data_IF_054613462779
#
_entry.id   IF_054613462779
#
_cell.length_a   1.000
_cell.length_b   1.000
_cell.length_c   1.000
_cell.angle_alpha   90.00
_cell.angle_beta   90.00
_cell.angle_gamma   90.00
#
_symmetry.space_group_name_H-M   'P 1'
#
loop_
_entity.id
_entity.type
_entity.pdbx_description
1 polymer ?
#
# COMPACT_ATOMS: atom_id res chain seq x y z
N UNK A 1 -26.33 -3.53 -9.28
CA UNK A 1 -25.25 -2.71 -8.42
C UNK A 1 -26.77 -2.64 -7.24
N UNK A 2 -26.19 -2.44 -5.95
CA UNK A 2 -27.69 -1.84 -5.11
C UNK A 2 -28.20 -0.86 -5.09
N UNK A 3 -29.79 -0.34 -5.23
CA UNK A 3 -30.33 0.66 -5.56
C UNK A 3 -29.84 1.94 -4.64
N UNK A 4 -29.35 1.84 -3.53
CA UNK A 4 -28.88 2.44 -2.78
C UNK A 4 -27.31 3.50 -3.56
N UNK A 5 -26.64 2.48 -4.31
CA UNK A 5 -25.58 2.97 -4.80
C UNK A 5 -25.57 3.99 -6.12
N UNK A 6 -24.75 5.12 -6.11
CA UNK A 6 -24.34 6.06 -7.28
C UNK A 6 -23.63 5.55 -8.01
N UNK A 7 -23.49 6.06 -9.57
CA UNK A 7 -22.40 6.24 -10.03
C UNK A 7 -21.72 7.51 -10.57
N UNK A 8 -19.99 7.73 -9.29
CA UNK A 8 -20.38 9.42 -9.53
C UNK A 8 -18.69 9.46 -10.37
N UNK A 9 -17.90 10.50 -10.92
CA UNK A 9 -16.31 10.27 -10.83
C UNK A 9 -15.65 10.67 -9.67
N UNK A 10 -14.48 10.11 -9.49
CA UNK A 10 -13.44 10.36 -8.55
C UNK A 10 -13.61 11.86 -8.85
N UNK A 11 -13.43 12.60 -9.47
CA UNK A 11 -13.29 14.57 -9.58
C UNK A 11 -14.21 14.98 -9.02
N UNK A 12 -15.44 14.18 -8.45
CA UNK A 12 -16.55 14.77 -7.72
C UNK A 12 -16.52 14.42 -6.16
N UNK A 13 -15.64 13.26 -5.61
CA UNK A 13 -15.45 13.04 -4.06
C UNK A 13 -14.86 13.68 -3.69
N UNK A 14 -13.75 15.01 -3.77
CA UNK A 14 -12.86 14.95 -2.99
C UNK A 14 -11.92 16.32 -4.19
N UNK A 15 -11.27 16.83 -3.32
CA UNK A 15 -10.37 17.69 -3.84
C UNK A 15 -8.92 17.23 -4.39
N UNK A 16 -9.03 17.01 -5.68
CA UNK A 16 -7.50 16.19 -6.30
C UNK A 16 -6.34 17.34 -7.11
N UNK A 17 -5.39 17.44 -6.64
CA UNK A 17 -4.04 18.35 -6.98
C UNK A 17 -3.00 17.32 -7.32
N UNK A 18 -2.09 17.32 -8.02
CA UNK A 18 -1.24 16.80 -8.54
C UNK A 18 0.46 17.80 -7.66
N UNK A 19 1.18 17.25 -6.96
CA UNK A 19 2.23 17.57 -6.70
C UNK A 19 3.21 18.65 -7.44
N UNK A 20 4.11 18.90 -7.06
CA UNK A 20 5.42 19.84 -7.42
C UNK A 20 6.75 19.48 -6.92
N UNK A 21 7.89 19.71 -8.13
CA UNK A 21 8.75 19.63 -7.71
C UNK A 21 9.63 20.98 -8.07
N UNK A 22 9.73 21.92 -7.03
CA UNK A 22 10.56 23.11 -7.05
C UNK A 22 11.96 22.69 -7.53
N UNK A 23 12.21 23.99 -8.28
CA UNK A 23 13.45 24.07 -9.44
C UNK A 23 14.93 23.83 -8.28
N UNK A 24 15.69 22.86 -8.97
CA UNK A 24 16.81 22.24 -8.40
C UNK A 24 17.63 22.74 -8.49
N UNK A 25 17.68 24.18 -9.60
CA UNK A 25 18.78 25.10 -9.61
C UNK A 25 18.69 26.52 -8.42
N UNK A 26 18.04 26.37 -7.35
CA UNK A 26 17.27 27.34 -6.92
C UNK A 26 17.89 26.13 -5.60
N UNK A 27 18.65 26.27 -4.45
CA UNK A 27 18.82 25.94 -3.58
C UNK A 27 18.38 26.35 -2.06
N UNK A 28 18.00 27.75 -2.31
CA UNK A 28 17.07 28.16 -1.41
C UNK A 28 15.51 27.17 -1.07
N UNK A 29 15.42 26.69 -1.97
CA UNK A 29 13.90 25.68 -1.90
C UNK A 29 13.81 24.55 -1.11
N UNK A 30 15.47 23.92 -1.00
CA UNK A 30 15.54 22.59 -0.26
C UNK A 30 16.18 23.10 1.05
N UNK A 31 17.16 24.28 1.09
CA UNK A 31 17.39 24.72 2.75
C UNK A 31 17.14 26.02 2.85
N UNK A 32 16.44 25.59 4.82
CA UNK A 32 16.81 24.88 5.53
C UNK A 32 15.35 23.88 5.38
N UNK A 33 15.51 22.32 5.56
CA UNK A 33 14.42 21.85 5.32
C UNK A 33 14.02 22.07 6.60
N UNK A 34 12.19 22.33 6.19
CA UNK A 34 11.25 22.02 7.25
C UNK A 34 9.87 21.75 6.83
N UNK A 35 9.55 21.46 5.36
CA UNK A 35 8.05 20.90 4.67
C UNK A 35 8.54 19.30 4.79
N UNK A 36 7.66 18.37 4.95
CA UNK A 36 7.93 17.20 4.47
C UNK A 36 7.49 16.86 2.86
N UNK A 37 8.25 16.29 2.16
CA UNK A 37 8.10 16.38 0.37
C UNK A 37 8.30 14.68 0.20
N UNK A 38 7.37 14.46 0.09
CA UNK A 38 7.13 12.65 -0.56
C UNK A 38 7.53 12.89 -1.69
N UNK A 39 8.30 12.00 -2.16
CA UNK A 39 8.61 11.41 -3.40
C UNK A 39 7.41 9.98 -3.50
N UNK A 40 7.58 9.66 -5.43
CA UNK A 40 6.45 8.15 -5.35
C UNK A 40 7.20 6.75 -4.94
N UNK A 41 8.04 6.78 -4.90
CA UNK A 41 9.14 5.87 -3.95
C UNK A 41 8.87 6.19 -2.38
N UNK A 42 8.00 6.70 -1.56
CA UNK A 42 7.53 6.66 -0.25
C UNK A 42 6.77 5.99 -0.58
N UNK A 43 5.54 5.90 -1.36
CA UNK A 43 4.09 5.31 -1.40
C UNK A 43 4.41 3.47 -0.96
N UNK A 44 3.98 2.93 0.29
CA UNK A 44 3.83 1.85 1.18
C UNK A 44 2.91 1.19 0.82
N UNK A 45 1.47 1.73 -0.30
CA UNK A 45 0.11 1.13 -0.32
C UNK A 45 -0.35 0.70 1.85
N UNK A 46 -0.27 1.78 2.41
CA UNK A 46 -1.09 2.18 3.71
C UNK A 46 -0.56 3.55 4.38
N UNK A 47 -0.61 3.43 5.77
CA UNK A 47 -0.29 4.61 5.89
C UNK A 47 1.75 5.11 6.01
N UNK A 48 1.37 6.90 5.92
CA UNK A 48 2.78 7.16 5.76
C UNK A 48 3.08 8.38 7.17
N UNK A 49 3.81 7.28 7.22
CA UNK A 49 4.35 7.90 9.47
C UNK A 49 5.60 8.64 8.91
N UNK A 50 6.36 8.12 8.11
CA UNK A 50 7.72 8.85 7.78
C UNK A 50 7.80 9.32 5.88
N UNK A 51 8.56 10.72 6.04
CA UNK A 51 8.98 11.24 4.86
C UNK A 51 10.74 11.68 4.86
N UNK A 52 11.20 11.03 3.90
CA UNK A 52 12.89 11.61 4.23
C UNK A 52 12.94 12.29 3.56
N UNK A 53 12.55 12.68 2.67
CA UNK A 53 12.63 14.05 2.36
C UNK A 53 11.90 15.37 2.34
N UNK A 54 12.63 16.60 2.50
CA UNK A 54 12.12 18.04 2.87
C UNK A 54 12.50 19.08 1.91
N UNK A 55 11.55 20.14 2.14
CA UNK A 55 11.42 21.06 1.17
C UNK A 55 11.57 22.41 2.14
N UNK A 56 12.21 23.74 1.77
CA UNK A 56 12.36 24.76 2.57
C UNK A 56 10.79 25.37 2.39
N UNK A 57 10.36 26.28 3.82
CA UNK A 57 8.82 27.14 3.40
C UNK A 57 8.94 27.85 2.26
N UNK A 58 10.54 28.76 2.26
CA UNK A 58 10.13 29.72 1.03
C UNK A 58 9.71 28.74 -0.56
N UNK A 59 9.82 27.13 -0.61
CA UNK A 59 9.81 26.47 -1.59
C UNK A 59 7.97 26.64 -1.87
N UNK A 60 7.21 26.57 -0.82
CA UNK A 60 5.92 26.32 -0.26
C UNK A 60 5.43 27.81 -0.86
N UNK A 61 5.68 28.57 0.08
CA UNK A 61 5.47 30.22 -0.69
C UNK A 61 5.64 30.62 -2.01
N UNK A 62 6.51 30.21 -2.68
CA UNK A 62 7.08 30.55 -3.72
C UNK A 62 6.81 29.83 -5.00
N UNK A 63 6.28 28.59 -4.65
CA UNK A 63 6.39 27.88 -5.86
C UNK A 63 4.80 26.93 -5.88
N UNK A 64 4.44 26.19 -6.69
CA UNK A 64 3.19 25.09 -7.06
C UNK A 64 3.12 24.04 -5.96
N UNK A 65 3.99 24.11 -5.12
CA UNK A 65 3.90 23.28 -3.98
C UNK A 65 2.50 23.27 -3.49
N UNK A 66 2.32 22.08 -3.28
CA UNK A 66 1.08 22.54 -2.50
C UNK A 66 1.01 21.49 -0.92
N UNK A 67 0.75 21.95 0.32
CA UNK A 67 0.48 21.28 1.32
C UNK A 67 -0.63 20.33 1.20
N UNK A 68 -0.70 19.05 1.53
CA UNK A 68 -2.14 18.31 1.59
C UNK A 68 -1.98 17.86 3.12
N UNK A 69 -3.75 18.38 3.67
CA UNK A 69 -3.94 17.80 5.09
C UNK A 69 -3.91 16.63 5.49
N UNK A 70 -3.68 16.37 6.67
CA UNK A 70 -3.59 14.75 7.41
C UNK A 70 -4.85 14.04 6.63
N UNK A 71 -4.52 13.00 6.42
CA UNK A 71 -6.03 12.12 5.51
C UNK A 71 -5.97 11.86 4.11
N UNK A 72 -5.09 12.73 3.48
CA UNK A 72 -5.37 13.24 2.05
C UNK A 72 -4.83 11.50 1.54
N UNK A 73 -5.57 10.98 0.55
CA UNK A 73 -5.07 9.80 -0.53
C UNK A 73 -3.83 10.20 -1.33
N UNK A 74 -3.53 9.45 -1.53
CA UNK A 74 -2.49 9.70 -2.23
C UNK A 74 -2.24 8.46 -3.43
N UNK A 75 -1.87 8.89 -4.64
CA UNK A 75 -1.68 8.15 -5.88
C UNK A 75 -0.51 8.37 -6.67
N UNK A 76 0.21 7.35 -7.12
CA UNK A 76 1.44 7.48 -7.98
C UNK A 76 0.96 7.57 -9.29
N UNK A 77 1.40 8.16 -10.15
CA UNK A 77 0.60 8.82 -11.86
C UNK A 77 1.98 8.15 -12.66
N UNK A 78 3.26 8.05 -12.08
CA UNK A 78 4.47 7.63 -13.05
C UNK A 78 5.30 6.70 -12.90
N UNK A 79 5.64 6.19 -14.26
CA UNK A 79 6.89 4.97 -14.17
C UNK A 79 5.86 3.37 -13.03
N UNK A 80 7.30 2.63 -12.99
CA UNK A 80 7.42 1.45 -12.05
C UNK A 80 5.98 1.62 -11.36
N UNK A 81 6.03 2.70 -10.62
CA UNK A 81 5.10 3.42 -9.24
C UNK A 81 3.60 3.56 -9.23
N UNK A 82 3.69 3.23 -10.62
CA UNK A 82 1.67 3.63 -11.15
C UNK A 82 0.65 2.91 -10.12
N UNK A 83 -0.18 4.00 -9.58
CA UNK A 83 -1.25 2.81 -8.75
C UNK A 83 -0.84 2.53 -7.20
N UNK A 84 0.76 2.86 -6.76
CA UNK A 84 0.98 3.16 -5.13
C UNK A 84 -0.01 4.18 -4.71
N UNK A 85 -0.18 3.27 -3.53
CA UNK A 85 -0.92 4.40 -2.56
C UNK A 85 -0.60 4.96 -1.29
N UNK A 86 -0.65 5.86 -0.62
CA UNK A 86 -0.51 5.79 0.43
C UNK A 86 -1.76 7.03 1.14
N UNK A 87 -1.67 6.93 2.72
CA UNK A 87 -2.74 7.78 3.17
C UNK A 87 -1.98 8.75 4.18
N UNK A 88 -1.77 10.09 4.27
CA UNK A 88 -1.10 10.70 4.95
C UNK A 88 -1.04 11.20 6.54
N UNK A 89 -0.27 10.71 7.30
CA UNK A 89 -0.68 10.52 8.83
C UNK A 89 -0.26 12.06 9.29
N UNK A 90 0.19 12.75 8.78
CA UNK A 90 0.53 14.15 8.55
C UNK A 90 0.55 15.24 7.69
N UNK A 91 0.50 16.39 7.90
CA UNK A 91 0.46 17.89 6.46
C UNK A 91 1.63 17.03 5.82
N UNK A 92 1.79 16.97 4.66
CA UNK A 92 2.67 16.95 3.85
C UNK A 92 2.47 17.37 2.19
N UNK A 93 4.05 17.97 1.34
CA UNK A 93 3.83 18.06 0.02
C UNK A 93 4.20 17.09 -0.48
N UNK A 94 3.94 16.87 -1.54
CA UNK A 94 4.15 15.59 -3.02
C UNK A 94 5.39 16.45 -4.02
N UNK A 95 5.85 15.53 -4.36
CA UNK A 95 6.12 15.69 -6.46
C UNK A 95 5.49 15.72 -7.14
N UNK A 96 5.58 16.13 -8.45
CA UNK A 96 4.41 16.29 -9.75
C UNK A 96 4.13 14.92 -10.12
N UNK A 97 4.30 13.56 -9.43
CA UNK A 97 4.41 12.07 -10.06
C UNK A 97 3.50 12.04 -8.84
N UNK A 98 2.86 12.62 -8.08
CA UNK A 98 2.40 12.36 -7.36
C UNK A 98 0.94 13.11 -7.36
N UNK A 99 -0.38 12.19 -7.45
CA UNK A 99 -1.65 13.31 -7.21
C UNK A 99 -2.35 12.48 -5.88
N UNK A 100 -2.76 13.78 -4.87
CA UNK A 100 -3.47 13.47 -3.92
C UNK A 100 -5.13 13.85 -4.12
N UNK A 101 -5.55 13.28 -2.80
CA UNK A 101 -7.61 13.35 -3.04
C UNK A 101 -7.75 13.86 -1.58
N UNK A 102 -8.29 14.95 -1.38
CA UNK A 102 -8.90 15.68 0.04
C UNK A 102 -10.12 14.99 -0.32
N UNK A 103 -10.61 13.92 0.33
CA UNK A 103 -12.00 13.56 0.64
C UNK A 103 -13.18 14.75 0.79
N UNK A 104 -14.41 14.53 0.25
CA UNK A 104 -15.46 15.30 0.73
C UNK A 104 -15.62 14.55 2.35
N UNK A 105 -16.65 15.07 3.15
CA UNK A 105 -17.31 14.85 4.58
C UNK A 105 -18.27 13.28 4.27
N UNK A 106 -18.50 13.18 3.10
CA UNK A 106 -19.71 11.96 2.96
C UNK A 106 -18.41 10.99 1.95
N UNK A 107 -17.26 10.82 1.84
CA UNK A 107 -16.70 10.10 1.77
C UNK A 107 -15.73 9.21 2.62
N UNK A 108 -15.65 7.93 2.68
CA UNK A 108 -14.79 7.42 3.69
C UNK A 108 -13.29 7.53 2.99
N UNK A 109 -12.52 8.33 3.43
CA UNK A 109 -10.82 8.09 2.90
C UNK A 109 -10.09 6.74 2.71
N UNK A 110 -10.48 5.46 3.48
CA UNK A 110 -10.29 4.05 3.29
C UNK A 110 -10.88 3.40 2.19
N UNK A 111 -12.35 3.56 2.07
CA UNK A 111 -13.02 3.65 1.15
C UNK A 111 -12.28 3.44 -0.17
N UNK A 112 -12.18 4.93 -0.41
CA UNK A 112 -11.79 5.47 -1.51
C UNK A 112 -10.33 4.97 -1.86
N UNK A 113 -9.39 4.42 -0.74
CA UNK A 113 -8.24 3.89 -0.94
C UNK A 113 -7.73 2.50 -1.94
N UNK A 114 -9.04 1.94 -0.95
CA UNK A 114 -9.25 0.16 -1.32
C UNK A 114 -10.01 0.25 -2.39
N UNK A 115 -10.68 0.96 -3.03
CA UNK A 115 -11.17 1.50 -4.05
C UNK A 115 -10.07 1.28 -5.70
N UNK A 116 -9.17 2.32 -5.09
CA UNK A 116 -8.03 3.05 -5.67
C UNK A 116 -7.20 1.62 -6.09
N UNK A 117 -6.59 0.87 -5.01
CA UNK A 117 -6.29 -0.26 -4.74
C UNK A 117 -6.76 -1.73 -6.01
N UNK A 118 -7.72 -1.37 -5.47
CA UNK A 118 -8.63 -2.38 -6.87
C UNK A 118 -8.25 -1.94 -8.40
N UNK A 119 -8.21 -0.79 -8.45
CA UNK A 119 -8.26 -0.36 -10.17
C UNK A 119 -7.27 -0.05 -10.18
N UNK A 120 -5.78 -0.59 -9.37
CA UNK A 120 -4.39 -0.40 -9.94
C UNK A 120 -3.98 -1.14 -11.18
N UNK A 121 -4.73 -2.29 -11.81
CA UNK A 121 -4.23 -2.97 -12.83
C UNK A 121 -4.77 -1.80 -13.84
N UNK A 122 -5.96 -1.65 -14.02
CA UNK A 122 -6.87 -0.50 -15.04
C UNK A 122 -6.16 0.91 -14.91
N UNK A 123 -5.23 1.48 -13.61
CA UNK A 123 -4.66 2.34 -14.17
C UNK A 123 -3.39 2.29 -14.77
N UNK A 124 -2.80 1.35 -14.68
CA UNK A 124 -1.69 0.69 -15.23
C UNK A 124 -1.62 0.40 -16.49
N UNK A 125 -3.02 -0.18 -17.04
CA UNK A 125 -3.15 -0.41 -18.38
C UNK A 125 -3.47 0.69 -19.43
N UNK A 126 -4.35 2.32 -18.83
CA UNK A 126 -4.70 3.29 -19.21
C UNK A 126 -3.26 4.38 -18.79
N UNK A 127 -2.28 3.53 -18.47
CA UNK A 127 -0.96 4.71 -18.56
C UNK A 127 -0.31 4.68 -20.30
N UNK A 128 -0.01 6.31 -20.21
CA UNK A 128 0.47 6.28 -21.84
C UNK A 128 2.32 6.69 -21.67
N UNK A 129 3.07 6.57 -23.03
CA UNK A 129 4.35 6.83 -22.69
C UNK A 129 4.94 5.79 -22.63
N UNK A 130 5.92 6.10 -23.46
CA UNK A 130 7.25 4.32 -23.74
C UNK A 130 7.90 4.05 -22.72
N UNK A 131 8.94 5.05 -22.93
CA UNK A 131 9.75 4.71 -21.83
C UNK A 131 10.08 4.64 -20.12
N UNK A 132 8.34 5.55 -20.39
CA UNK A 132 8.16 6.10 -18.61
C UNK A 132 6.52 6.26 -18.51
N UNK A 133 6.00 5.62 -18.50
CA UNK A 133 4.47 5.64 -18.67
C UNK A 133 4.26 6.33 -17.61
N UNK A 134 2.91 7.02 -17.83
CA UNK A 134 1.91 7.96 -17.12
C UNK A 134 0.71 7.29 -17.10
N UNK A 135 -0.04 7.93 -15.93
CA UNK A 135 -1.69 7.97 -15.78
C UNK A 135 -1.86 9.29 -15.50
N UNK A 136 -2.49 10.35 -16.37
CA UNK A 136 -3.22 11.87 -16.28
C UNK A 136 -3.68 12.33 -15.05
N UNK A 137 -3.71 13.12 -13.82
CA UNK A 137 -4.61 13.06 -13.07
C UNK A 137 -6.24 13.12 -13.71
N UNK A 138 -6.48 13.93 -15.08
CA UNK A 138 -7.52 13.74 -15.67
C UNK A 138 -8.21 12.20 -15.83
N UNK A 139 -7.30 11.10 -16.29
CA UNK A 139 -7.96 9.59 -16.42
C UNK A 139 -7.71 9.86 -14.90
N UNK A 140 -7.60 9.47 -13.78
CA UNK A 140 -7.79 9.54 -12.53
C UNK A 140 -9.22 9.97 -12.34
N UNK A 141 -9.10 10.92 -12.44
CA UNK A 141 -10.81 11.49 -12.05
C UNK A 141 -12.09 11.69 -12.62
N UNK A 142 -11.41 11.07 -13.93
CA UNK A 142 -12.78 10.90 -14.80
C UNK A 142 -13.04 9.46 -14.31
N UNK A 143 -12.51 8.42 -13.76
CA UNK A 143 -12.62 7.26 -13.13
C UNK A 143 -14.10 6.98 -12.76
N UNK A 144 -14.82 6.19 -13.16
CA UNK A 144 -16.23 6.21 -12.27
C UNK A 144 -15.71 5.39 -11.24
N UNK A 145 -16.48 5.48 -9.84
CA UNK A 145 -16.32 5.41 -8.98
C UNK A 145 -17.65 4.70 -7.88
N UNK A 146 -17.96 3.91 -7.07
CA UNK A 146 -19.47 3.40 -6.71
C UNK A 146 -19.22 4.01 -5.61
N UNK A 147 -20.19 4.73 -5.50
CA UNK A 147 -20.54 5.53 -4.26
C UNK A 147 -22.03 4.96 -3.39
N UNK A 148 -21.47 4.39 -2.73
CA UNK A 148 -22.25 3.75 -1.48
C UNK A 148 -23.09 5.16 -0.21
N UNK A 149 -23.57 4.93 0.59
CA UNK A 149 -24.20 5.61 1.68
C UNK A 149 -22.69 5.44 2.97
N UNK A 150 -22.65 6.81 3.31
CA UNK A 150 -21.43 6.71 4.08
C UNK A 150 -21.07 5.79 5.19
N UNK A 151 -22.29 4.95 5.85
CA UNK A 151 -22.32 4.04 6.84
C UNK A 151 -22.02 3.13 6.41
N UNK A 152 -22.54 2.45 4.71
CA UNK A 152 -22.16 1.28 4.01
C UNK A 152 -20.87 1.37 3.87
N UNK A 153 -20.63 2.46 3.44
CA UNK A 153 -18.81 2.48 3.23
C UNK A 153 -18.04 2.03 4.37
N UNK A 154 -18.36 2.93 5.32
CA UNK A 154 -18.07 1.94 6.89
C UNK A 154 -17.57 0.50 6.95
N UNK A 155 -18.88 -0.14 6.98
CA UNK A 155 -19.51 -1.28 7.10
C UNK A 155 -18.36 -2.18 6.28
N UNK A 156 -18.08 -1.87 4.47
CA UNK A 156 -17.08 -2.32 3.69
C UNK A 156 -15.65 -2.50 4.28
N UNK A 157 -15.37 -0.97 4.54
CA UNK A 157 -13.80 -0.87 5.46
C UNK A 157 -13.52 -1.85 6.31
N UNK A 158 -14.45 -1.75 7.11
CA UNK A 158 -14.37 -2.61 8.41
C UNK A 158 -14.11 -4.33 8.34
N UNK A 159 -14.85 -4.72 7.30
CA UNK A 159 -15.08 -6.55 6.62
C UNK A 159 -13.81 -6.45 5.66
N UNK A 160 -13.46 -5.47 5.14
CA UNK A 160 -11.84 -5.58 4.62
C UNK A 160 -10.69 -5.73 5.52
N UNK A 161 -10.97 -4.48 6.58
CA UNK A 161 -9.89 -5.00 7.42
C UNK A 161 -9.46 -5.97 8.18
N UNK A 162 -11.00 -6.52 8.18
CA UNK A 162 -11.26 -7.79 9.25
C UNK A 162 -10.45 -9.37 8.28
N UNK A 163 -10.61 -9.06 6.99
CA UNK A 163 -10.60 -10.03 6.02
C UNK A 163 -8.94 -10.20 5.51
N UNK A 164 -8.42 -8.65 5.73
CA UNK A 164 -6.93 -8.51 5.26
C UNK A 164 -6.27 -9.00 6.39
N UNK A 165 -6.59 -8.92 8.26
CA UNK A 165 -5.89 -9.66 9.15
C UNK A 165 -6.20 -10.82 8.54
N UNK A 166 -7.05 -11.45 8.41
CA UNK A 166 -7.15 -13.18 8.11
C UNK A 166 -6.34 -13.45 7.59
N UNK A 167 -5.79 -12.62 6.11
CA UNK A 167 -4.83 -13.12 5.28
C UNK A 167 -3.50 -13.12 5.68
N UNK A 168 -3.09 -12.33 6.59
CA UNK A 168 -1.91 -12.00 7.23
C UNK A 168 -1.30 -12.92 8.54
N UNK A 169 -2.53 -13.48 9.11
CA UNK A 169 -2.37 -14.70 10.00
C UNK A 169 -2.42 -16.07 9.20
N UNK A 170 -2.74 -16.46 8.15
CA UNK A 170 -2.71 -17.03 7.39
C UNK A 170 -1.33 -17.69 6.66
N UNK A 171 -0.66 -16.21 6.10
CA UNK A 171 0.20 -16.33 5.80
C UNK A 171 1.66 -16.91 6.66
N UNK A 172 1.30 -16.42 7.78
CA UNK A 172 2.55 -16.40 8.69
C UNK A 172 2.04 -17.75 9.00
N UNK A 173 0.89 -18.64 9.53
CA UNK A 173 0.68 -19.80 9.44
C UNK A 173 0.82 -20.86 8.60
N UNK A 174 1.01 -20.78 7.18
CA UNK A 174 1.67 -21.39 5.93
C UNK A 174 3.04 -21.43 5.92
N UNK A 175 3.79 -20.52 6.41
CA UNK A 175 5.25 -20.00 6.70
C UNK A 175 5.73 -21.48 7.28
N UNK A 176 5.57 -20.99 8.56
CA UNK A 176 5.16 -22.07 9.81
C UNK A 176 5.07 -23.71 8.99
N UNK A 177 4.51 -23.58 8.53
CA UNK A 177 4.12 -25.29 8.13
C UNK A 177 5.11 -25.37 7.16
N UNK A 178 5.73 -24.98 5.89
CA UNK A 178 6.47 -24.55 4.88
C UNK A 178 7.86 -25.11 5.63
N UNK A 179 8.14 -24.48 7.18
CA UNK A 179 9.84 -24.70 7.46
C UNK A 179 9.80 -25.80 8.18
N UNK A 180 8.36 -26.38 8.79
CA UNK A 180 8.05 -27.53 9.44
C UNK A 180 8.38 -28.70 8.65
N UNK A 181 8.04 -28.82 6.93
CA UNK A 181 7.55 -29.93 6.23
C UNK A 181 9.25 -29.71 5.47
N UNK A 182 9.50 -28.80 5.50
CA UNK A 182 11.47 -28.87 4.78
C UNK A 182 12.04 -29.33 5.95
N UNK A 183 12.05 -29.23 7.60
CA UNK A 183 12.70 -30.22 8.27
C UNK A 183 12.29 -31.50 9.10
N UNK A 184 11.41 -31.47 8.33
CA UNK A 184 10.89 -32.89 9.08
C UNK A 184 11.23 -34.39 8.37
N UNK A 185 11.91 -34.27 7.24
CA UNK A 185 12.74 -35.68 6.55
C UNK A 185 14.20 -35.60 7.51
N UNK A 186 14.60 -34.36 7.79
CA UNK A 186 15.88 -34.81 8.48
C UNK A 186 15.95 -34.80 10.27
N UNK A 187 14.56 -34.49 10.63
CA UNK A 187 13.82 -34.80 12.14
C UNK A 187 13.63 -36.35 11.97
N UNK A 188 12.77 -36.75 11.32
CA UNK A 188 12.60 -37.96 10.68
C UNK A 188 13.34 -38.72 11.08
N UNK A 189 14.16 -38.83 10.06
CA UNK A 189 15.83 -39.71 10.30
C UNK A 189 16.76 -39.51 11.40
N UNK A 190 16.97 -38.31 12.00
CA UNK A 190 17.35 -38.48 13.22
C UNK A 190 16.59 -39.35 14.26
N UNK A 191 15.20 -39.43 14.84
CA UNK A 191 14.33 -39.77 15.04
C UNK A 191 14.73 -41.62 15.34
N UNK A 192 15.06 -41.57 13.88
CA UNK A 192 15.04 -43.14 13.50
C UNK A 192 16.29 -43.94 14.14
N UNK A 193 16.86 -43.04 13.55
CA UNK A 193 18.10 -43.49 14.22
C UNK A 193 18.74 -43.35 15.62
N UNK A 194 18.10 -42.34 16.38
CA UNK A 194 18.43 -42.28 17.83
C UNK A 194 17.54 -43.63 18.75
N UNK A 195 16.40 -44.10 18.01
CA UNK A 195 15.62 -45.51 18.34
C UNK A 195 16.34 -46.52 18.02
N UNK A 196 17.12 -46.76 16.92
CA UNK A 196 17.84 -47.59 16.62
C UNK A 196 18.60 -47.91 17.85
N UNK A 197 19.73 -46.65 18.01
CA UNK A 197 20.75 -47.03 19.30
C UNK A 197 20.35 -47.33 20.33
N UNK A 198 18.85 -47.07 20.45
CA UNK A 198 18.70 -46.96 21.84
C UNK A 198 17.92 -48.81 22.04
N UNK A 199 18.16 -49.23 20.92
CA UNK A 199 17.29 -50.79 20.73
C UNK A 199 15.51 -51.19 20.87
N UNK A 200 15.29 -49.95 20.13
CA UNK A 200 13.69 -49.68 20.21
C UNK A 200 13.35 -50.18 19.12
N UNK A 201 14.10 -50.01 18.21
CA UNK A 201 13.40 -50.08 16.48
C UNK A 201 13.04 -51.66 16.35
N UNK A 202 13.99 -52.48 16.71
CA UNK A 202 13.73 -53.80 16.59
C UNK A 202 13.18 -54.67 18.00
N UNK A 203 12.27 -55.62 17.96
CA UNK A 203 12.29 -56.59 19.49
C UNK A 203 13.43 -56.98 19.70
N UNK A 204 13.88 -57.16 20.59
CA UNK A 204 14.98 -57.67 21.49
C UNK A 204 14.33 -59.17 21.11
N UNK A 205 15.44 -60.24 20.46
CA UNK A 205 15.65 -61.67 20.65
C UNK A 205 15.88 -62.29 21.11
N UNK A 206 15.59 -62.93 22.84
CA UNK A 206 16.20 -63.36 23.95
C UNK A 206 17.26 -65.08 23.33
N UNK A 207 17.20 -65.45 22.10
CA UNK A 207 18.33 -66.34 21.57
C UNK A 207 19.49 -65.59 21.28
N UNK A 208 19.75 -63.92 20.73
CA UNK A 208 20.69 -63.05 20.51
C UNK A 208 21.98 -63.63 21.09
N UNK A 209 23.30 -64.15 20.84
CA UNK A 209 24.41 -63.59 21.80
C UNK A 209 24.68 -62.34 22.39
N UNK A 210 24.80 -62.16 23.87
CA UNK A 210 25.21 -60.87 23.70
C UNK A 210 26.55 -60.06 23.20
#
# INVERSE_FOLDING_TARGET
MPESWEWVRLGNIGYWGSGATPSKSNLKYYEPQAVPWLLTGDLTDGYITHIPNKISELALEKTSVRLNPTGSVLIAMYGATIGKLGILTFPATTNQACCACNTLFHVEKLFLFYFLMSARKNFTARAEGGAQPNISKEKIINTLFPLPPLAEQKRIVTQIERALKQVEIYAENYHKLQELDRAFPDKLKKSILQYAMQGKLVAQNPNDEP
#
